data_IF_559990318093
#
_entry.id   IF_559990318093
#
_cell.length_a   1.000
_cell.length_b   1.000
_cell.length_c   1.000
_cell.angle_alpha   90.00
_cell.angle_beta   90.00
_cell.angle_gamma   90.00
#
_symmetry.space_group_name_H-M   'P 1'
#
loop_
_entity.id
_entity.type
_entity.pdbx_description
1 polymer ?
#
# COMPACT_ATOMS: atom_id res chain seq x y z
N UNK A 1 34.99 6.37 53.82
CA UNK A 1 34.63 5.91 53.07
C UNK A 1 32.48 6.01 52.23
N UNK A 2 33.03 6.13 51.33
CA UNK A 2 31.73 6.64 50.48
C UNK A 2 31.18 5.45 50.33
N UNK A 3 29.98 5.25 50.83
CA UNK A 3 29.03 4.27 49.71
C UNK A 3 28.25 4.43 48.51
N UNK A 4 28.58 4.10 47.93
CA UNK A 4 27.99 4.92 46.03
C UNK A 4 26.87 4.17 46.88
N UNK A 5 25.59 5.07 46.34
CA UNK A 5 24.13 4.66 45.65
C UNK A 5 23.43 4.68 44.43
N UNK A 6 23.74 2.91 44.00
CA UNK A 6 23.47 2.60 42.48
C UNK A 6 21.81 2.99 42.39
N UNK A 7 21.52 3.47 42.27
CA UNK A 7 19.94 3.60 41.38
C UNK A 7 19.90 2.49 39.89
N UNK A 8 19.47 1.81 39.91
CA UNK A 8 19.10 1.16 38.83
C UNK A 8 17.30 1.49 38.46
N UNK A 9 17.84 2.80 37.13
CA UNK A 9 16.92 3.25 36.48
C UNK A 9 16.23 1.74 35.73
N UNK A 10 15.05 0.99 36.05
CA UNK A 10 14.40 0.16 35.30
C UNK A 10 13.40 1.06 34.22
N UNK A 11 13.73 1.35 33.22
CA UNK A 11 12.74 1.76 32.36
C UNK A 11 12.16 1.08 31.35
N UNK A 12 10.43 0.82 31.94
CA UNK A 12 10.25 -0.22 31.51
C UNK A 12 9.52 0.38 30.06
N UNK A 13 9.82 -0.25 28.67
CA UNK A 13 9.80 0.51 27.56
C UNK A 13 8.30 -0.79 27.42
N UNK A 14 7.15 -0.23 28.19
CA UNK A 14 5.50 -1.51 27.51
C UNK A 14 5.99 -0.55 26.33
N UNK A 15 5.92 -0.92 25.24
CA UNK A 15 6.09 -0.39 24.07
C UNK A 15 4.45 -1.53 23.99
N UNK A 16 3.54 -0.83 23.93
CA UNK A 16 1.98 -1.31 24.00
C UNK A 16 2.20 -2.00 22.32
N UNK A 17 2.29 -2.86 22.23
CA UNK A 17 1.88 -4.33 20.89
C UNK A 17 0.49 -4.41 20.96
N UNK A 18 -0.28 -3.17 20.91
CA UNK A 18 -1.35 -3.18 20.18
C UNK A 18 -1.38 -3.83 18.89
N UNK A 19 -1.83 -5.05 18.76
CA UNK A 19 -2.27 -6.01 17.71
C UNK A 19 -2.94 -5.20 16.60
N UNK A 20 -2.07 -4.83 15.08
CA UNK A 20 -2.93 -3.93 14.26
C UNK A 20 -3.72 -5.20 13.89
N UNK A 21 -4.90 -5.05 13.75
CA UNK A 21 -6.26 -5.92 13.39
C UNK A 21 -6.17 -5.97 12.03
N UNK A 22 -5.98 -7.01 11.32
CA UNK A 22 -6.09 -7.71 10.00
C UNK A 22 -7.96 -7.54 10.08
N UNK A 23 -7.86 -7.64 8.73
CA UNK A 23 -8.73 -7.39 8.00
C UNK A 23 -8.71 -7.99 6.52
N UNK A 24 -9.76 -8.97 5.87
CA UNK A 24 -9.57 -9.76 4.91
C UNK A 24 -10.85 -9.07 4.04
N UNK A 25 -10.62 -8.64 2.84
CA UNK A 25 -11.22 -8.17 1.75
C UNK A 25 -11.14 -8.05 0.21
N UNK A 26 -12.37 -8.26 -0.35
CA UNK A 26 -12.79 -8.72 -1.41
C UNK A 26 -13.04 -7.83 -2.41
N UNK A 27 -12.23 -7.39 -3.19
CA UNK A 27 -12.01 -5.85 -4.66
C UNK A 27 -12.82 -6.69 -5.67
N UNK A 28 -13.96 -6.40 -6.02
CA UNK A 28 -14.74 -7.24 -7.43
C UNK A 28 -14.19 -6.30 -8.86
N UNK A 29 -13.45 -6.95 -9.88
CA UNK A 29 -12.82 -6.56 -10.67
C UNK A 29 -13.87 -6.08 -11.83
N UNK A 30 -14.15 -4.82 -12.49
CA UNK A 30 -14.99 -4.60 -13.51
C UNK A 30 -14.62 -5.57 -14.74
N UNK A 31 -14.40 -6.42 -15.16
CA UNK A 31 -13.77 -7.46 -16.45
C UNK A 31 -14.77 -7.85 -16.67
N UNK A 32 -14.43 -8.96 -17.82
CA UNK A 32 -15.30 -9.43 -18.60
C UNK A 32 -15.64 -11.31 -17.55
N UNK A 33 -14.66 -11.55 -17.28
CA UNK A 33 -14.46 -12.12 -16.11
C UNK A 33 -14.96 -12.53 -14.79
N UNK A 34 -15.50 -11.19 -14.41
CA UNK A 34 -15.32 -11.09 -13.13
C UNK A 34 -14.54 -11.36 -11.82
N UNK A 35 -13.77 -11.28 -12.24
CA UNK A 35 -12.15 -11.54 -11.28
C UNK A 35 -12.33 -11.15 -9.80
N UNK A 36 -12.20 -11.27 -9.00
CA UNK A 36 -12.08 -10.81 -7.45
C UNK A 36 -10.99 -11.23 -6.70
N UNK A 37 -10.18 -10.27 -6.54
CA UNK A 37 -8.92 -9.86 -5.92
C UNK A 37 -9.69 -9.75 -4.34
N UNK A 38 -8.64 -10.79 -3.41
CA UNK A 38 -8.76 -11.16 -2.01
C UNK A 38 -7.38 -10.31 -1.21
N UNK A 39 -7.22 -9.65 -0.64
CA UNK A 39 -6.08 -9.53 0.36
C UNK A 39 -6.41 -8.81 1.69
N UNK A 40 -5.49 -9.13 2.82
CA UNK A 40 -5.52 -9.23 3.75
C UNK A 40 -4.85 -7.44 4.36
N UNK A 41 -5.59 -6.58 4.86
CA UNK A 41 -4.83 -5.52 5.33
C UNK A 41 -5.10 -5.38 6.84
N UNK A 42 -4.57 -4.12 7.16
CA UNK A 42 -4.13 -3.56 8.77
C UNK A 42 -6.03 -2.95 8.46
N UNK A 43 -6.34 -2.48 9.66
CA UNK A 43 -7.58 -1.86 9.88
C UNK A 43 -7.57 -0.70 8.94
N UNK A 44 -8.13 -0.33 8.56
CA UNK A 44 -8.43 0.69 7.79
C UNK A 44 -9.24 1.70 8.29
N UNK A 45 -9.72 2.91 7.70
CA UNK A 45 -10.31 3.78 8.40
C UNK A 45 -11.63 4.26 7.21
N UNK A 46 -11.27 4.06 5.86
CA UNK A 46 -12.09 4.13 4.84
C UNK A 46 -11.94 3.81 3.35
N UNK A 47 -12.85 3.34 2.66
CA UNK A 47 -12.43 2.32 1.26
C UNK A 47 -13.39 3.30 0.67
N UNK A 48 -12.32 3.34 -0.73
CA UNK A 48 -12.89 4.46 -1.45
C UNK A 48 -12.89 3.40 -2.85
N UNK A 49 -14.27 3.65 -3.66
CA UNK A 49 -14.12 2.80 -5.11
C UNK A 49 -14.15 4.25 -6.20
N UNK A 50 -13.20 4.26 -7.55
CA UNK A 50 -13.38 4.74 -8.41
C UNK A 50 -13.46 4.21 -9.42
N UNK A 51 -14.39 3.99 -10.17
CA UNK A 51 -14.84 3.48 -12.17
C UNK A 51 -15.72 4.55 -12.49
N UNK A 52 -14.79 4.29 -13.83
CA UNK A 52 -15.66 4.98 -14.95
C UNK A 52 -16.52 4.01 -15.81
N UNK A 53 -17.35 5.03 -16.20
CA UNK A 53 -18.53 3.56 -17.00
C UNK A 53 -18.08 2.64 -17.55
N UNK A 54 -18.32 1.44 -17.80
CA UNK A 54 -17.93 0.23 -18.76
C UNK A 54 -16.67 -0.41 -19.46
N UNK A 55 -15.94 1.11 -19.95
CA UNK A 55 -14.36 0.25 -20.39
C UNK A 55 -13.37 0.81 -19.22
N UNK A 56 -13.19 1.82 -18.48
CA UNK A 56 -12.43 2.54 -17.92
C UNK A 56 -12.13 1.86 -16.64
N UNK A 57 -11.51 0.89 -16.28
CA UNK A 57 -10.61 0.37 -14.95
C UNK A 57 -12.20 0.97 -13.92
N UNK A 58 -11.30 0.52 -12.94
CA UNK A 58 -12.04 -0.11 -11.29
C UNK A 58 -10.72 0.54 -10.12
N UNK A 59 -11.13 1.50 -9.61
CA UNK A 59 -10.02 1.15 -8.39
C UNK A 59 -10.64 1.15 -7.14
N UNK A 60 -10.05 0.73 -6.01
CA UNK A 60 -9.98 0.24 -4.48
C UNK A 60 -9.08 0.79 -3.85
N UNK A 61 -9.60 1.73 -3.35
CA UNK A 61 -8.49 2.45 -2.26
C UNK A 61 -8.79 2.25 -0.56
N UNK A 62 -7.50 2.08 0.10
CA UNK A 62 -8.07 1.62 1.50
C UNK A 62 -7.25 2.72 2.09
N UNK A 63 -7.66 4.12 2.92
CA UNK A 63 -7.11 4.97 3.52
C UNK A 63 -7.24 4.69 4.93
N UNK A 64 -6.33 5.04 5.55
CA UNK A 64 -5.52 4.77 7.18
C UNK A 64 -5.51 6.56 7.54
N UNK A 65 -5.76 6.69 8.81
CA UNK A 65 -6.17 7.83 10.13
C UNK A 65 -5.21 9.07 9.31
N UNK A 66 -3.56 8.62 9.39
CA UNK A 66 -2.54 9.33 8.93
C UNK A 66 -2.47 9.45 6.99
N UNK A 67 -3.48 9.25 6.39
CA UNK A 67 -3.18 9.35 4.97
C UNK A 67 -2.63 8.72 4.04
N UNK A 68 -2.07 7.24 4.88
CA UNK A 68 -1.45 6.52 4.40
C UNK A 68 -3.03 5.58 3.36
N UNK A 69 -2.26 4.89 2.12
CA UNK A 69 -3.47 3.86 1.49
C UNK A 69 -2.91 2.79 1.00
N UNK A 70 -3.62 2.10 0.75
CA UNK A 70 -3.29 0.79 -0.22
C UNK A 70 -4.45 1.24 -1.09
N UNK A 71 -3.89 0.54 -2.44
CA UNK A 71 -4.92 0.39 -3.40
C UNK A 71 -5.10 -0.78 -4.57
N UNK A 72 -5.66 -1.24 -5.31
CA UNK A 72 -5.68 -2.16 -6.63
C UNK A 72 -6.36 -1.54 -7.39
N UNK A 73 -6.14 -1.59 -8.06
CA UNK A 73 -6.83 -0.64 -9.22
C UNK A 73 -6.44 -1.79 -10.99
N UNK A 74 -7.45 -1.47 -11.76
CA UNK A 74 -6.95 -1.83 -13.70
C UNK A 74 -6.95 -0.54 -14.21
N UNK A 75 -6.83 0.75 -14.01
CA UNK A 75 -6.90 1.38 -14.68
C UNK A 75 -5.11 1.56 -15.33
N UNK A 76 -5.09 1.38 -16.72
CA UNK A 76 -4.17 1.93 -17.77
C UNK A 76 -3.78 2.97 -17.86
N UNK A 77 -4.35 4.13 -18.14
CA UNK A 77 -3.57 4.77 -18.33
C UNK A 77 -3.08 5.84 -17.28
N UNK A 78 -2.29 5.50 -16.30
CA UNK A 78 -1.96 6.34 -15.24
C UNK A 78 -3.24 6.78 -14.48
N UNK A 79 -4.53 6.44 -14.14
CA UNK A 79 -5.59 6.76 -12.85
C UNK A 79 -5.02 6.41 -11.86
N UNK A 80 -3.49 6.01 -11.52
CA UNK A 80 -2.98 5.15 -10.31
C UNK A 80 -3.09 6.13 -9.24
N UNK A 81 -3.37 5.82 -7.75
CA UNK A 81 -3.05 6.58 -6.68
C UNK A 81 -1.35 7.32 -6.90
N UNK A 82 -0.40 5.98 -7.23
CA UNK A 82 0.90 6.50 -7.35
C UNK A 82 1.55 7.12 -8.58
N UNK A 83 0.52 7.27 -9.39
CA UNK A 83 1.06 7.90 -10.86
C UNK A 83 1.79 9.55 -10.54
N UNK A 84 1.27 10.33 -9.59
CA UNK A 84 2.25 11.68 -9.80
C UNK A 84 3.21 11.06 -9.53
N UNK A 85 4.01 9.70 -8.32
CA UNK A 85 5.69 9.55 -8.33
C UNK A 85 5.47 8.94 -9.54
N UNK A 86 5.47 8.06 -10.19
CA UNK A 86 6.29 7.46 -10.86
C UNK A 86 6.18 8.35 -12.11
N UNK A 87 5.57 9.27 -12.86
CA UNK A 87 5.98 10.31 -13.69
C UNK A 87 7.00 10.63 -13.44
N UNK A 88 6.99 11.41 -12.31
CA UNK A 88 8.17 12.46 -11.78
C UNK A 88 9.88 11.13 -11.56
N UNK A 89 9.59 10.22 -11.97
CA UNK A 89 11.15 9.07 -11.56
C UNK A 89 11.54 8.91 -13.19
N UNK A 90 12.40 8.96 -13.53
CA UNK A 90 13.23 8.78 -14.92
C UNK A 90 12.58 7.25 -15.15
N UNK A 91 12.59 6.65 -16.04
CA UNK A 91 11.98 5.61 -17.10
C UNK A 91 11.49 4.50 -16.00
N UNK A 92 10.55 5.26 -14.80
CA UNK A 92 9.75 4.70 -14.19
C UNK A 92 8.07 4.59 -14.75
N UNK A 93 7.70 5.71 -15.86
CA UNK A 93 7.00 5.83 -16.24
C UNK A 93 6.96 5.02 -17.74
N UNK A 94 7.89 5.18 -18.46
CA UNK A 94 7.94 4.38 -19.67
C UNK A 94 7.82 2.92 -19.45
N UNK A 95 8.45 2.31 -17.98
CA UNK A 95 8.46 0.97 -17.55
C UNK A 95 6.94 0.20 -17.07
N UNK A 96 6.30 1.21 -16.82
CA UNK A 96 4.63 1.13 -16.82
C UNK A 96 4.11 0.45 -17.54
N UNK A 97 4.10 1.75 -19.06
CA UNK A 97 3.57 1.38 -20.32
C UNK A 97 3.78 -0.09 -21.07
N UNK A 98 5.20 -0.54 -21.06
CA UNK A 98 6.30 -1.40 -22.00
C UNK A 98 6.32 -2.52 -21.21
N UNK A 99 5.91 -2.65 -19.52
CA UNK A 99 6.49 -4.33 -18.96
C UNK A 99 4.81 -4.31 -19.22
N UNK A 100 4.82 -5.92 -18.54
CA UNK A 100 3.70 -6.65 -17.72
C UNK A 100 3.31 -6.85 -16.58
N UNK A 101 4.80 -6.66 -16.42
CA UNK A 101 4.86 -6.76 -14.39
C UNK A 101 6.39 -5.31 -14.33
N UNK A 102 6.20 -4.73 -13.41
CA UNK A 102 6.90 -3.83 -12.74
C UNK A 102 6.77 -4.38 -11.13
N UNK A 103 7.50 -4.06 -10.57
CA UNK A 103 8.41 -3.45 -8.98
C UNK A 103 8.43 -2.27 -9.01
N UNK A 104 8.11 -1.19 -8.66
CA UNK A 104 8.27 0.57 -8.51
C UNK A 104 8.20 0.82 -6.91
N UNK A 105 9.37 1.27 -6.96
CA UNK A 105 9.07 1.86 -5.28
C UNK A 105 9.81 3.32 -5.03
N UNK A 106 9.79 3.89 -3.90
CA UNK A 106 10.32 5.16 -3.87
C UNK A 106 9.91 6.17 -2.36
N UNK A 107 10.81 7.14 -2.49
CA UNK A 107 10.47 8.06 -1.19
C UNK A 107 9.87 9.19 -1.53
N UNK A 108 8.52 9.71 -1.45
CA UNK A 108 8.75 10.61 -1.46
C UNK A 108 9.05 12.03 -0.79
N UNK A 109 8.88 13.38 -1.54
CA UNK A 109 9.58 14.20 -0.89
C UNK A 109 9.23 14.75 0.53
N UNK A 110 8.40 14.42 1.22
CA UNK A 110 8.10 14.17 2.79
C UNK A 110 8.75 13.24 3.23
N UNK A 111 9.50 12.43 2.61
CA UNK A 111 10.41 10.97 3.45
C UNK A 111 9.29 9.99 3.68
N UNK A 112 8.04 10.01 3.08
CA UNK A 112 7.07 8.41 3.15
C UNK A 112 7.11 7.94 2.03
N UNK A 113 7.47 6.43 2.08
CA UNK A 113 7.46 5.32 0.93
C UNK A 113 6.25 5.44 0.41
N UNK A 114 6.23 4.36 -0.97
CA UNK A 114 5.32 4.41 -1.63
C UNK A 114 5.69 3.13 -2.46
N UNK A 115 5.09 2.46 -3.10
CA UNK A 115 5.22 1.16 -4.19
C UNK A 115 4.00 1.01 -4.99
N UNK A 116 4.41 0.46 -6.23
CA UNK A 116 3.41 -0.02 -7.44
C UNK A 116 3.74 -0.86 -7.76
N UNK A 117 2.83 -2.41 -7.82
CA UNK A 117 3.54 -3.25 -8.44
C UNK A 117 2.27 -3.59 -9.69
N UNK A 118 2.51 -3.78 -10.77
CA UNK A 118 1.78 -4.23 -11.98
C UNK A 118 1.93 -5.81 -12.21
N UNK A 119 1.03 -6.27 -12.59
CA UNK A 119 0.90 -7.90 -13.08
C UNK A 119 -0.21 -8.03 -14.08
N UNK A 120 0.03 -7.96 -15.03
CA UNK A 120 -0.56 -7.66 -16.58
C UNK A 120 -1.41 -6.46 -16.30
N UNK A 121 -2.80 -6.80 -16.26
CA UNK A 121 -3.81 -4.90 -15.96
C UNK A 121 -4.30 -4.93 -14.78
N UNK A 122 -2.96 -5.40 -13.55
CA UNK A 122 -3.64 -5.32 -12.13
C UNK A 122 -2.69 -4.70 -11.61
N UNK A 123 -3.11 -3.18 -10.98
CA UNK A 123 -1.77 -2.67 -10.56
C UNK A 123 -2.52 -2.32 -9.28
N UNK A 124 -1.44 -2.49 -8.24
CA UNK A 124 -1.66 -2.30 -7.10
C UNK A 124 -0.45 -2.04 -5.99
N UNK A 125 -1.03 -1.06 -4.74
CA UNK A 125 0.17 -0.50 -4.11
C UNK A 125 0.18 -0.07 -3.03
N UNK A 126 0.95 0.78 -2.76
CA UNK A 126 0.33 2.06 -1.08
C UNK A 126 0.97 3.16 -1.66
N UNK A 127 1.03 4.10 -1.02
CA UNK A 127 1.41 5.70 -0.95
C UNK A 127 1.16 5.91 0.44
N UNK A 128 2.48 7.15 0.80
CA UNK A 128 2.60 7.76 1.79
C UNK A 128 3.23 6.90 3.23
N UNK A 129 3.95 5.16 2.62
CA UNK A 129 3.83 4.59 4.12
C UNK A 129 5.08 5.40 4.90
N UNK A 130 4.93 5.13 6.68
CA UNK A 130 6.31 5.37 6.97
C UNK A 130 7.21 4.14 6.98
N UNK A 131 8.12 4.16 7.15
CA UNK A 131 9.65 3.74 7.03
C UNK A 131 8.87 2.29 8.20
N UNK A 132 8.58 2.76 9.14
CA UNK A 132 8.49 1.52 10.65
C UNK A 132 7.12 1.22 9.96
N UNK A 133 6.19 1.03 9.55
CA UNK A 133 5.13 0.34 8.52
C UNK A 133 5.41 -0.52 7.28
N UNK A 134 6.75 0.27 6.93
CA UNK A 134 7.02 -0.57 5.53
C UNK A 134 6.57 -2.34 5.47
N UNK A 135 7.55 -3.17 6.53
CA UNK A 135 6.58 -4.64 6.36
C UNK A 135 5.43 -4.76 6.45
N UNK A 136 4.39 -3.85 7.51
CA UNK A 136 3.20 -4.58 7.69
C UNK A 136 2.51 -4.31 5.93
N UNK A 137 3.04 -2.92 5.16
CA UNK A 137 2.31 -2.84 4.30
C UNK A 137 2.74 -3.81 2.76
N UNK A 138 4.31 -4.08 2.82
CA UNK A 138 4.70 -5.40 1.68
C UNK A 138 3.50 -6.84 2.33
N UNK A 139 3.61 -6.92 3.62
CA UNK A 139 2.81 -8.26 3.84
C UNK A 139 1.07 -7.70 2.94
N UNK A 140 0.96 -6.55 3.16
CA UNK A 140 -0.60 -6.95 2.68
C UNK A 140 -0.33 -6.77 1.19
N UNK A 141 0.98 -6.33 0.68
CA UNK A 141 0.37 -6.20 -0.91
C UNK A 141 0.80 -7.79 -1.62
N UNK A 142 1.32 -8.72 -0.26
CA UNK A 142 1.98 -10.31 -0.52
C UNK A 142 0.83 -11.01 -0.57
N UNK A 143 -0.31 -10.60 0.39
CA UNK A 143 -1.62 -11.54 0.40
C UNK A 143 -2.44 -11.52 -1.01
N UNK A 144 -1.90 -10.52 -1.59
CA UNK A 144 -3.47 -10.36 -2.87
C UNK A 144 -3.28 -11.75 -3.28
N UNK A 145 -4.26 -12.06 -3.71
CA UNK A 145 -5.13 -13.42 -4.63
C UNK A 145 -5.98 -12.97 -5.51
N UNK A 146 -5.49 -13.64 -6.59
CA UNK A 146 -6.80 -13.51 -7.65
C UNK A 146 -7.49 -14.80 -7.84
N UNK A 147 -9.04 -14.19 -7.30
CA UNK A 147 -9.65 -15.58 -7.79
C UNK A 147 -10.58 -15.40 -8.49
#
# INVERSE_FOLDING_TARGET
>A
MKKVLAGYLFIHICSCMIGKSIVSVNCRLNDPKGRVIQLQLPKYVKKTIVSNDAEVGIEYTFWYRDSTAIYVSTFEEGGTLNYGNIRNKPMAFSNRFMSDTIDLTGIDSFGKLWREVKKGDLFYGYLKVDSLNKLTFDKALESIVVK
#
